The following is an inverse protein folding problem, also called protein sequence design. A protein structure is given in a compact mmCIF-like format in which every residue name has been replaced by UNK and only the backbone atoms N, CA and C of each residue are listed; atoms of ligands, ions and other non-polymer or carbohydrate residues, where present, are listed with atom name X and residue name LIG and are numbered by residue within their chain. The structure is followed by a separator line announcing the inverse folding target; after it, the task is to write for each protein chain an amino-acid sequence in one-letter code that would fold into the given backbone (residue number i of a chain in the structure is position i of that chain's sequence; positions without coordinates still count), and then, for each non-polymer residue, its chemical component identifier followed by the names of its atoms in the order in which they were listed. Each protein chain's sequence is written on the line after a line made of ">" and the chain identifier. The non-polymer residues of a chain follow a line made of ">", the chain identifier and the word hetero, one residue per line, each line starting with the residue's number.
data_IF_453596130365
#
_entry.id   IF_453596130365
#
_cell.length_a   1.000
_cell.length_b   1.000
_cell.length_c   1.000
_cell.angle_alpha   90.00
_cell.angle_beta   90.00
_cell.angle_gamma   90.00
#
_symmetry.space_group_name_H-M   'P 1'
#
loop_
_entity.id
_entity.type
_entity.pdbx_description
1 polymer ?
#
# COMPACT_ATOMS: atom_id res chain seq x y z
N UNK A 1 -8.49 -4.01 4.39
CA UNK A 1 -8.11 -4.08 5.79
C UNK A 1 -9.42 -5.36 6.43
N UNK A 2 -9.20 -6.62 6.52
CA UNK A 2 -10.06 -7.56 7.24
C UNK A 2 -10.84 -7.57 8.32
N UNK A 3 -11.93 -6.95 8.38
CA UNK A 3 -12.76 -7.07 9.28
C UNK A 3 -13.81 -8.21 10.14
N UNK A 4 -12.87 -9.35 9.70
CA UNK A 4 -13.47 -10.44 9.92
C UNK A 4 -12.43 -10.83 11.60
N UNK A 5 -11.16 -10.52 11.25
CA UNK A 5 -10.42 -10.84 12.35
C UNK A 5 -10.57 -9.62 13.40
N UNK A 6 -11.34 -8.29 13.15
CA UNK A 6 -11.21 -7.47 14.42
C UNK A 6 -12.11 -7.79 15.29
N UNK A 7 -13.71 -8.32 14.52
CA UNK A 7 -14.93 -8.54 15.52
C UNK A 7 -14.07 -9.59 16.75
N UNK A 8 -13.44 -11.10 15.83
CA UNK A 8 -12.53 -12.11 16.78
C UNK A 8 -11.74 -11.98 17.17
N UNK A 9 -11.72 -11.04 17.07
CA UNK A 9 -10.43 -10.81 18.63
C UNK A 9 -10.28 -9.57 19.65
N UNK A 10 -12.11 -9.23 19.80
CA UNK A 10 -12.42 -8.35 20.58
C UNK A 10 -11.94 -6.97 20.81
N UNK A 11 -11.23 -6.25 19.34
CA UNK A 11 -10.71 -5.09 19.49
C UNK A 11 -11.85 -3.96 19.40
N UNK A 12 -11.53 -3.43 20.32
CA UNK A 12 -12.35 -1.95 20.59
C UNK A 12 -12.16 -0.68 19.41
N UNK A 13 -13.27 -0.62 18.80
CA UNK A 13 -13.33 0.13 18.16
C UNK A 13 -12.50 1.58 18.37
N UNK A 14 -12.31 2.00 19.29
CA UNK A 14 -11.29 3.06 19.76
C UNK A 14 -10.34 2.67 19.48
N UNK A 15 -9.57 1.38 19.70
CA UNK A 15 -8.61 0.74 19.76
C UNK A 15 -7.77 1.04 18.12
N UNK A 16 -8.87 0.42 17.31
CA UNK A 16 -9.13 0.26 15.70
C UNK A 16 -8.56 2.00 15.25
N UNK A 17 -9.43 2.75 15.98
CA UNK A 17 -9.71 4.18 15.46
C UNK A 17 -8.00 4.99 15.71
N UNK A 18 -7.79 4.80 16.92
CA UNK A 18 -5.79 5.28 17.35
C UNK A 18 -5.09 4.78 16.31
N UNK A 19 -5.17 3.43 16.01
CA UNK A 19 -4.40 3.00 15.01
C UNK A 19 -4.42 3.65 13.37
N UNK A 20 -5.57 3.56 13.43
CA UNK A 20 -5.56 4.72 11.68
C UNK A 20 -5.04 5.41 11.81
N UNK A 21 -5.55 6.59 12.64
CA UNK A 21 -5.31 7.80 12.95
C UNK A 21 -3.25 7.72 13.14
N UNK A 22 -3.05 7.03 14.05
CA UNK A 22 -1.14 7.14 13.97
C UNK A 22 -0.97 6.72 12.92
N UNK A 23 -1.06 5.33 11.91
CA UNK A 23 -0.53 5.02 10.73
C UNK A 23 -1.14 5.87 9.33
N UNK A 24 -2.20 6.65 9.43
CA UNK A 24 -2.46 7.81 8.63
C UNK A 24 -1.48 9.04 8.86
N UNK A 25 -1.21 9.45 10.27
CA UNK A 25 0.05 10.30 10.16
C UNK A 25 1.38 9.88 9.65
N UNK A 26 1.32 8.93 10.15
CA UNK A 26 2.48 8.21 9.69
C UNK A 26 2.90 7.92 7.93
N UNK A 27 1.71 7.77 7.39
CA UNK A 27 1.31 8.10 5.77
C UNK A 27 1.48 9.18 5.00
N UNK A 28 1.17 10.06 5.85
CA UNK A 28 1.53 11.62 5.86
C UNK A 28 3.15 12.31 6.01
N UNK A 29 3.90 11.88 6.99
CA UNK A 29 5.22 12.24 7.25
C UNK A 29 6.38 11.80 6.20
N UNK A 30 5.73 10.77 5.66
CA UNK A 30 6.73 9.81 4.50
C UNK A 30 6.13 10.08 3.37
N UNK A 31 5.24 10.56 3.14
CA UNK A 31 4.75 11.26 1.66
C UNK A 31 5.12 12.79 1.37
N UNK A 32 5.15 13.66 2.97
CA UNK A 32 6.19 15.09 2.83
C UNK A 32 7.53 14.74 2.66
N UNK A 33 8.42 14.09 3.21
CA UNK A 33 9.47 13.13 2.72
C UNK A 33 9.98 12.45 1.50
N UNK A 34 9.43 11.42 1.24
CA UNK A 34 9.35 10.71 -0.01
C UNK A 34 9.24 11.56 -1.57
N UNK A 35 8.03 12.43 -1.55
CA UNK A 35 7.25 12.51 -2.47
C UNK A 35 7.03 14.47 -1.93
N UNK A 36 8.00 15.44 -2.03
CA UNK A 36 8.03 16.91 -2.19
C UNK A 36 7.09 17.45 -3.50
N UNK A 37 6.35 17.38 -3.40
CA UNK A 37 6.08 18.19 -4.22
C UNK A 37 3.95 17.48 -4.50
N UNK A 38 4.33 16.79 -4.03
CA UNK A 38 2.75 15.51 -4.32
C UNK A 38 3.16 14.38 -5.74
N UNK A 39 2.18 13.57 -5.46
CA UNK A 39 1.63 12.42 -6.22
C UNK A 39 2.39 12.93 -7.64
N UNK A 40 3.44 12.06 -8.67
CA UNK A 40 3.52 12.68 -9.90
C UNK A 40 2.39 11.46 -10.53
N UNK A 41 2.09 12.48 -12.12
CA UNK A 41 1.01 12.17 -12.75
C UNK A 41 1.46 10.68 -13.47
N UNK A 42 0.94 9.78 -13.19
CA UNK A 42 1.26 8.14 -13.34
C UNK A 42 0.39 8.05 -14.83
N UNK A 43 -0.60 8.63 -15.20
CA UNK A 43 -1.44 7.87 -16.40
C UNK A 43 -0.59 8.00 -17.31
N UNK A 44 -0.58 6.78 -18.41
CA UNK A 44 -0.13 6.72 -19.34
C UNK A 44 1.17 6.21 -19.63
N UNK A 45 1.71 6.06 -17.94
CA UNK A 45 3.54 5.78 -18.28
C UNK A 45 3.27 4.45 -18.10
N UNK A 46 4.51 4.26 -18.17
CA UNK A 46 5.06 2.31 -17.33
C UNK A 46 5.55 2.71 -15.96
N UNK A 47 4.72 1.31 -15.57
CA UNK A 47 5.27 1.67 -13.82
C UNK A 47 5.82 0.28 -13.14
N UNK A 48 7.19 0.33 -12.53
CA UNK A 48 8.37 -0.55 -12.03
C UNK A 48 7.77 -0.58 -10.45
N UNK A 49 7.12 -1.63 -9.99
CA UNK A 49 7.40 -1.44 -8.49
C UNK A 49 7.94 -2.82 -8.39
N UNK A 50 9.06 -2.54 -7.49
CA UNK A 50 10.54 -3.19 -7.17
C UNK A 50 10.19 -3.33 -5.31
N UNK A 51 10.06 -4.43 -4.99
CA UNK A 51 10.15 -4.69 -3.48
C UNK A 51 11.55 -5.88 -3.57
N UNK A 52 11.90 -6.35 -2.23
CA UNK A 52 13.18 -6.84 -2.20
C UNK A 52 12.56 -7.87 -1.55
N UNK A 53 11.50 -8.89 -1.53
CA UNK A 53 10.76 -9.94 -1.52
C UNK A 53 9.02 -9.84 -1.26
N UNK A 54 8.98 -11.04 -1.69
CA UNK A 54 7.56 -11.00 -1.34
C UNK A 54 7.28 -12.06 -0.43
N UNK A 55 6.12 -11.88 1.26
CA UNK A 55 6.24 -12.65 2.33
C UNK A 55 4.88 -13.72 1.69
N UNK A 56 3.94 -12.78 1.73
CA UNK A 56 2.77 -13.37 1.61
C UNK A 56 1.71 -12.76 0.17
N UNK A 57 2.49 -11.42 0.02
CA UNK A 57 1.61 -10.57 -1.37
C UNK A 57 0.61 -9.41 -0.89
N UNK A 58 0.43 -9.60 -0.17
CA UNK A 58 -0.81 -8.82 0.50
C UNK A 58 -0.97 -7.79 0.26
N UNK A 59 0.66 -6.92 0.82
CA UNK A 59 1.14 -5.28 0.93
C UNK A 59 1.17 -5.56 -1.25
N UNK A 60 2.05 -5.80 -1.58
CA UNK A 60 1.78 -5.77 -3.21
C UNK A 60 0.73 -5.57 -3.92
N UNK A 61 0.17 -6.53 -3.53
CA UNK A 61 -1.43 -6.61 -4.08
C UNK A 61 -2.20 -5.20 -4.20
N UNK A 62 -2.16 -4.74 -2.56
CA UNK A 62 -2.73 -3.91 -2.31
C UNK A 62 -2.01 -2.32 -3.33
N UNK A 63 -0.86 -2.58 -3.11
CA UNK A 63 -0.08 -1.30 -4.05
C UNK A 63 -0.67 -1.87 -5.75
N UNK A 64 -0.34 -2.96 -5.95
CA UNK A 64 -0.88 -2.59 -7.35
C UNK A 64 -2.18 -2.43 -7.63
N UNK A 65 -2.94 -2.28 -6.99
CA UNK A 65 -4.80 -2.19 -7.07
C UNK A 65 -4.64 -0.81 -6.99
N UNK A 66 -3.90 0.09 -6.01
CA UNK A 66 -3.87 1.19 -5.55
C UNK A 66 -3.05 1.78 -6.97
N UNK A 67 -2.34 1.42 -8.22
CA UNK A 67 -1.67 2.15 -8.63
C UNK A 67 -2.45 1.54 -10.17
N UNK A 68 -3.41 1.05 -10.34
CA UNK A 68 -4.05 0.61 -11.40
C UNK A 68 -5.59 1.49 -11.66
N UNK A 69 -5.88 1.94 -10.73
CA UNK A 69 -6.19 3.51 -10.38
C UNK A 69 -6.15 4.54 -11.49
N UNK A 70 -4.62 4.49 -11.52
CA UNK A 70 -4.16 5.27 -12.07
C UNK A 70 -4.19 5.55 -13.85
N UNK A 71 -4.55 4.47 -14.33
CA UNK A 71 -4.45 4.02 -15.38
C UNK A 71 -2.91 4.21 -16.03
N UNK A 72 -1.88 3.45 -15.88
CA UNK A 72 -0.83 3.42 -16.12
C UNK A 72 -0.57 2.54 -17.80
N UNK A 73 -0.05 2.59 -18.81
CA UNK A 73 0.30 2.65 -19.60
C UNK A 73 0.49 0.71 -19.73
N UNK A 74 1.32 0.63 -18.44
CA UNK A 74 1.41 -0.84 -18.03
C UNK A 74 2.14 -0.60 -16.85
N UNK A 75 1.73 -1.76 -15.98
CA UNK A 75 2.57 -2.42 -14.19
C UNK A 75 3.05 -3.29 -14.45
N UNK A 76 4.10 -3.60 -13.82
CA UNK A 76 5.40 -4.65 -13.49
C UNK A 76 5.45 -4.55 -12.29
N UNK A 77 5.34 -5.58 -11.57
CA UNK A 77 5.80 -5.93 -10.36
C UNK A 77 7.38 -7.14 -10.51
N UNK A 78 8.47 -6.19 -10.00
CA UNK A 78 9.63 -6.62 -9.95
C UNK A 78 10.15 -7.06 -8.79
N UNK A 79 10.21 -8.65 -8.41
CA UNK A 79 10.67 -8.89 -6.74
C UNK A 79 11.75 -10.36 -7.08
N UNK A 80 13.00 -10.13 -6.04
CA UNK A 80 14.01 -11.60 -6.65
C UNK A 80 12.97 -12.63 -6.04
N UNK A 81 12.84 -13.05 -5.05
CA UNK A 81 11.77 -13.94 -4.46
C UNK A 81 10.78 -14.15 -4.09
N UNK A 82 10.04 -14.53 -4.91
CA UNK A 82 8.08 -15.11 -3.96
C UNK A 82 7.92 -16.63 -3.16
N UNK A 83 7.04 -16.93 -2.31
CA UNK A 83 6.76 -18.29 -2.51
C UNK A 83 5.55 -18.51 -3.35
N UNK A 84 5.65 -20.14 -3.93
CA UNK A 84 5.08 -20.00 -4.70
C UNK A 84 3.31 -20.54 -4.32
#
# INVERSE_FOLDING_TARGET
>A
MNRIMVDRLGLDEAWLDDVTARETRELERRGSRFRPGGPPNLAGRVLIVVDDGVATGATLSAVLRALEAAAPARLICAVPVAPP
#
